data_IF_404183682238
#
_entry.id   IF_404183682238
#
_cell.length_a   1.000
_cell.length_b   1.000
_cell.length_c   1.000
_cell.angle_alpha   90.00
_cell.angle_beta   90.00
_cell.angle_gamma   90.00
#
_symmetry.space_group_name_H-M   'P 1'
#
loop_
_entity.id
_entity.type
_entity.pdbx_description
1 polymer ?
#
# COMPACT_ATOMS: atom_id res chain seq x y z
N UNK A 1 -6.67 25.61 -21.58
CA UNK A 1 -7.00 25.54 -19.87
C UNK A 1 -5.95 24.08 -19.60
N UNK A 2 -5.25 24.35 -18.91
CA UNK A 2 -4.15 22.78 -18.43
C UNK A 2 -5.60 21.73 -17.21
N UNK A 3 -6.23 21.36 -17.99
CA UNK A 3 -6.77 20.27 -17.19
C UNK A 3 -6.17 19.90 -15.67
N UNK A 4 -6.82 20.55 -14.61
CA UNK A 4 -6.18 20.23 -12.95
C UNK A 4 -5.89 18.71 -13.16
N UNK A 5 -5.36 18.38 -13.14
CA UNK A 5 -4.79 16.64 -12.82
C UNK A 5 -5.56 16.56 -11.81
N UNK A 6 -6.57 15.82 -11.29
CA UNK A 6 -6.59 15.36 -10.10
C UNK A 6 -5.55 14.96 -9.18
N UNK A 7 -5.72 15.06 -7.97
CA UNK A 7 -4.65 15.19 -6.95
C UNK A 7 -6.30 13.49 -6.06
N UNK A 8 -6.00 12.89 -5.48
CA UNK A 8 -6.35 12.07 -4.70
C UNK A 8 -6.15 12.62 -2.97
N UNK A 9 -5.65 13.17 -2.88
CA UNK A 9 -5.44 14.31 -1.81
C UNK A 9 -6.21 15.74 -1.82
N UNK A 10 -6.52 16.36 -2.13
CA UNK A 10 -6.72 17.80 -1.93
C UNK A 10 -8.36 17.58 -1.68
N UNK A 11 -8.97 17.17 -2.13
CA UNK A 11 -10.87 17.26 -1.68
C UNK A 11 -11.47 16.48 -0.89
N UNK A 12 -12.58 16.48 -0.16
CA UNK A 12 -12.87 15.62 0.84
C UNK A 12 -13.49 14.88 -0.68
N UNK A 13 -13.89 15.08 -1.64
CA UNK A 13 -14.75 13.68 -2.66
C UNK A 13 -14.00 12.99 -3.31
N UNK A 14 -12.24 13.61 -3.36
CA UNK A 14 -11.19 12.95 -4.03
C UNK A 14 -11.10 12.29 -2.93
N UNK A 15 -10.33 11.91 -1.72
CA UNK A 15 -10.10 11.32 -0.36
C UNK A 15 -11.18 10.23 -0.58
N UNK A 16 -12.79 10.56 -0.59
CA UNK A 16 -14.29 9.60 -0.69
C UNK A 16 -13.73 8.55 -1.68
N UNK A 17 -13.42 9.24 -2.89
CA UNK A 17 -13.19 8.09 -3.68
C UNK A 17 -12.22 7.31 -3.79
N UNK A 18 -11.17 7.49 -3.58
CA UNK A 18 -9.46 7.04 -3.44
C UNK A 18 -9.91 5.69 -1.83
N UNK A 19 -10.66 6.39 -1.10
CA UNK A 19 -10.74 5.14 0.04
C UNK A 19 -11.80 4.38 -0.40
N UNK A 20 -12.69 4.81 -0.74
CA UNK A 20 -13.72 3.57 -1.22
C UNK A 20 -12.90 2.66 -2.50
N UNK A 21 -12.36 3.30 -3.38
CA UNK A 21 -11.80 2.22 -4.10
C UNK A 21 -10.63 1.67 -3.75
N UNK A 22 -9.80 2.07 -2.81
CA UNK A 22 -8.85 1.25 -2.33
C UNK A 22 -9.60 0.25 -1.25
N UNK A 23 -10.29 0.47 -0.47
CA UNK A 23 -11.27 -0.23 0.73
C UNK A 23 -11.48 -1.66 -0.06
N UNK A 24 -12.68 -1.28 -1.52
CA UNK A 24 -13.44 -2.28 -1.93
C UNK A 24 -12.42 -3.66 -2.70
N UNK A 25 -11.56 -2.69 -2.92
CA UNK A 25 -9.98 -3.26 -3.88
C UNK A 25 -9.18 -4.49 -2.76
N UNK A 26 -8.80 -3.94 -1.61
CA UNK A 26 -8.00 -4.73 -0.47
C UNK A 26 -8.84 -5.40 0.27
N UNK A 27 -10.39 -5.18 0.81
CA UNK A 27 -10.79 -6.40 0.98
C UNK A 27 -11.91 -7.21 0.33
N UNK A 28 -12.14 -6.61 -0.87
CA UNK A 28 -12.27 -7.31 -1.75
C UNK A 28 -11.21 -8.91 -2.27
N UNK A 29 -10.18 -8.46 -2.39
CA UNK A 29 -8.64 -9.67 -2.29
C UNK A 29 -8.47 -10.36 -1.05
N UNK A 30 -9.18 -9.53 -0.01
CA UNK A 30 -8.76 -10.53 1.21
C UNK A 30 -9.79 -11.62 1.60
N UNK A 31 -11.04 -11.11 1.17
CA UNK A 31 -12.26 -12.15 1.58
C UNK A 31 -12.38 -13.16 -0.01
N UNK A 32 -11.64 -13.09 -1.06
CA UNK A 32 -11.51 -13.49 -2.44
C UNK A 32 -12.82 -13.06 -3.10
N UNK A 33 -12.86 -12.01 -2.75
CA UNK A 33 -13.97 -10.97 -3.97
C UNK A 33 -13.47 -10.34 -4.82
N UNK A 34 -12.90 -11.54 -6.35
CA UNK A 34 -12.10 -10.25 -6.99
C UNK A 34 -13.53 -9.51 -7.88
N UNK A 35 -12.98 -8.35 -8.34
CA UNK A 35 -13.81 -7.68 -9.26
C UNK A 35 -14.75 -6.47 -7.61
N UNK A 36 -14.73 -6.41 -6.46
CA UNK A 36 -15.37 -5.56 -5.34
C UNK A 36 -14.64 -3.91 -5.77
N UNK A 37 -13.76 -3.40 -6.29
CA UNK A 37 -13.64 -2.37 -6.47
C UNK A 37 -13.88 -1.93 -7.84
N UNK A 38 -14.50 -3.23 -9.01
CA UNK A 38 -14.75 -2.83 -10.31
C UNK A 38 -15.99 -2.45 -10.11
N UNK A 39 -16.98 -2.93 -9.02
CA UNK A 39 -18.28 -2.77 -8.55
C UNK A 39 -18.41 -1.75 -7.87
N UNK A 40 -17.56 -1.46 -6.74
CA UNK A 40 -17.15 0.57 -6.52
C UNK A 40 -16.90 1.20 -7.86
N UNK A 41 -15.90 1.57 -8.36
CA UNK A 41 -15.77 1.94 -9.43
C UNK A 41 -17.20 2.65 -9.97
N UNK A 42 -17.65 1.32 -10.59
CA UNK A 42 -19.05 0.96 -11.55
C UNK A 42 -20.15 1.95 -11.02
N UNK A 43 -20.06 2.23 -9.02
CA UNK A 43 -21.17 3.12 -8.77
C UNK A 43 -20.85 4.46 -8.63
N UNK A 44 -19.02 4.74 -8.41
CA UNK A 44 -18.92 5.74 -8.25
C UNK A 44 -19.13 6.71 -9.58
N UNK A 45 -18.57 5.92 -10.72
CA UNK A 45 -18.53 6.39 -12.26
C UNK A 45 -20.29 6.73 -12.31
N UNK A 46 -21.34 6.27 -12.03
CA UNK A 46 -22.79 6.22 -12.60
C UNK A 46 -23.17 7.46 -11.26
N UNK A 47 -22.43 8.07 -10.57
CA UNK A 47 -22.98 9.69 -9.40
C UNK A 47 -22.51 10.85 -11.10
N UNK A 48 -21.96 10.52 -12.04
CA UNK A 48 -21.33 11.79 -12.46
C UNK A 48 -20.51 12.06 -12.03
N UNK A 49 -19.24 11.73 -11.96
CA UNK A 49 -18.38 12.62 -11.21
C UNK A 49 -18.07 13.60 -11.55
N UNK A 50 -17.14 15.02 -11.86
CA UNK A 50 -16.12 15.84 -12.72
C UNK A 50 -15.36 14.91 -13.47
N UNK A 51 -14.75 14.95 -15.05
CA UNK A 51 -14.11 14.75 -15.89
C UNK A 51 -12.66 13.92 -14.68
N UNK A 52 -12.10 14.44 -14.27
CA UNK A 52 -10.78 14.41 -13.67
C UNK A 52 -10.79 13.42 -12.65
N UNK A 53 -11.89 13.04 -11.89
CA UNK A 53 -12.45 12.50 -10.97
C UNK A 53 -12.67 10.81 -11.69
N UNK A 54 -13.50 11.06 -12.72
CA UNK A 54 -13.90 9.44 -13.53
C UNK A 54 -12.73 9.48 -14.43
N UNK A 55 -11.91 10.19 -14.99
CA UNK A 55 -11.09 9.18 -15.39
C UNK A 55 -9.37 8.90 -14.54
N UNK A 56 -9.21 9.23 -13.11
CA UNK A 56 -8.67 8.79 -12.21
C UNK A 56 -9.33 7.08 -11.60
N UNK A 57 -11.23 7.19 -11.37
CA UNK A 57 -11.42 6.10 -11.27
C UNK A 57 -10.87 5.02 -12.29
N UNK A 58 -11.10 5.66 -13.83
CA UNK A 58 -10.88 4.55 -14.72
C UNK A 58 -9.40 4.10 -14.75
N UNK A 59 -8.28 5.09 -14.34
CA UNK A 59 -7.04 5.03 -14.46
C UNK A 59 -6.61 3.37 -12.98
N UNK A 60 -7.41 3.93 -12.50
CA UNK A 60 -7.28 3.49 -10.70
C UNK A 60 -7.68 1.40 -11.05
N UNK A 61 -9.21 1.66 -11.60
CA UNK A 61 -9.54 0.30 -12.23
C UNK A 61 -8.50 -0.92 -12.97
N UNK A 62 -8.15 0.23 -13.80
CA UNK A 62 -7.03 -0.54 -14.53
C UNK A 62 -6.08 -1.11 -13.99
N UNK A 63 -5.25 -0.26 -12.87
CA UNK A 63 -4.21 -0.76 -12.24
C UNK A 63 -4.73 -2.13 -11.41
N UNK A 64 -5.47 -2.30 -10.89
CA UNK A 64 -6.50 -3.14 -9.86
C UNK A 64 -6.83 -4.26 -10.84
N UNK A 65 -7.11 -4.16 -11.83
CA UNK A 65 -7.02 -5.04 -13.09
C UNK A 65 -6.20 -6.24 -13.06
N UNK A 66 -5.03 -5.11 -13.57
CA UNK A 66 -3.72 -5.64 -13.39
C UNK A 66 -3.16 -6.59 -12.65
N UNK A 67 -3.08 -5.67 -11.14
CA UNK A 67 -3.23 -6.15 -10.08
C UNK A 67 -3.19 -7.65 -9.47
N UNK A 68 -4.90 -7.56 -9.72
CA UNK A 68 -5.74 -8.79 -9.65
C UNK A 68 -5.13 -10.08 -10.69
N UNK A 69 -5.05 -9.71 -11.64
CA UNK A 69 -4.52 -10.97 -12.71
C UNK A 69 -2.92 -11.20 -12.85
N UNK A 70 -2.23 -10.71 -11.39
CA UNK A 70 -0.94 -10.88 -11.54
C UNK A 70 -0.64 -11.30 -10.17
N UNK A 71 -1.64 -11.71 -9.15
CA UNK A 71 -2.27 -12.10 -7.92
C UNK A 71 -3.09 -13.97 -8.39
N UNK A 72 -3.10 -14.34 -9.29
CA UNK A 72 -3.54 -15.75 -9.56
C UNK A 72 -3.57 -16.98 -9.12
N UNK A 73 -2.57 -16.91 -8.25
CA UNK A 73 -2.68 -18.37 -8.21
C UNK A 73 -2.56 -18.19 -6.19
N UNK A 74 -3.14 -17.51 -5.65
CA UNK A 74 -3.52 -17.12 -4.18
C UNK A 74 -5.06 -17.16 -4.11
N UNK A 75 -6.25 -17.76 -3.77
CA UNK A 75 -7.28 -17.99 -3.72
C UNK A 75 -7.71 -16.56 -2.58
N UNK A 76 -6.94 -16.51 -1.42
CA UNK A 76 -6.92 -15.40 -0.25
C UNK A 76 -5.19 -15.39 0.07
N UNK A 77 -4.42 -13.90 0.05
CA UNK A 77 -3.81 -13.82 0.86
C UNK A 77 -3.73 -13.12 2.27
N UNK A 78 -3.00 -13.67 3.07
CA UNK A 78 -2.69 -12.79 4.67
C UNK A 78 -2.81 -11.62 4.01
N UNK A 79 -3.30 -10.36 4.89
CA UNK A 79 -2.82 -9.58 4.88
C UNK A 79 -1.42 -8.93 4.93
N UNK A 80 -0.60 -9.33 5.82
CA UNK A 80 0.86 -9.01 5.55
C UNK A 80 1.18 -9.57 3.99
N UNK A 81 0.85 -10.70 3.27
CA UNK A 81 1.43 -11.08 1.95
C UNK A 81 0.91 -10.22 0.92
N UNK A 82 -0.62 -10.13 1.11
CA UNK A 82 -0.97 -8.98 0.25
C UNK A 82 -0.35 -7.31 0.18
N UNK A 83 -0.30 -6.76 1.60
CA UNK A 83 0.13 -5.85 1.76
C UNK A 83 1.54 -5.37 0.74
N UNK A 84 2.54 -6.50 1.28
CA UNK A 84 3.92 -7.02 0.60
C UNK A 84 3.71 -6.80 -0.98
N UNK A 85 2.93 -7.62 -1.82
CA UNK A 85 2.37 -7.80 -3.17
C UNK A 85 1.72 -6.79 -3.61
N UNK A 86 1.40 -5.81 -2.60
CA UNK A 86 0.65 -4.36 -3.67
C UNK A 86 1.67 -3.60 -3.55
N UNK A 87 2.46 -3.35 -2.27
CA UNK A 87 3.93 -2.58 -2.35
C UNK A 87 5.12 -2.73 -3.68
N UNK A 88 5.37 -4.10 -3.87
CA UNK A 88 5.87 -4.41 -5.08
C UNK A 88 5.41 -3.93 -5.99
N UNK A 89 4.33 -3.18 -6.41
CA UNK A 89 3.41 -3.11 -7.31
C UNK A 89 3.86 -1.50 -7.71
N UNK A 90 3.81 -0.93 -6.15
CA UNK A 90 3.50 0.79 -6.35
C UNK A 90 2.67 1.00 -6.21
N UNK A 91 1.65 0.17 -5.66
CA UNK A 91 0.21 0.22 -5.11
C UNK A 91 0.57 0.87 -3.41
N UNK A 92 1.12 1.76 -3.19
CA UNK A 92 1.38 2.21 -1.79
C UNK A 92 0.41 2.57 -0.64
N UNK A 93 -0.79 2.80 -1.26
CA UNK A 93 -2.34 3.06 -0.27
C UNK A 93 -3.05 2.39 -0.24
N UNK A 94 -2.89 1.25 -1.13
CA UNK A 94 -3.35 0.17 -1.19
C UNK A 94 -2.86 -1.00 0.08
N UNK A 95 -1.22 -1.10 -0.17
CA UNK A 95 -0.13 -1.78 0.54
C UNK A 95 -0.32 -1.42 1.95
N UNK A 96 -0.82 0.18 2.12
CA UNK A 96 -0.76 0.54 4.01
C UNK A 96 -1.96 0.02 4.53
N UNK A 97 -3.46 0.09 3.48
CA UNK A 97 -4.60 -0.38 3.56
C UNK A 97 -4.11 -1.78 4.19
N UNK A 98 -3.84 -2.51 3.56
CA UNK A 98 -3.80 -4.11 3.93
C UNK A 98 -2.68 -4.73 5.13
N UNK A 99 -1.61 -3.66 5.15
CA UNK A 99 -0.82 -3.79 6.31
C UNK A 99 -1.13 -3.17 7.68
N UNK A 100 -2.33 -2.11 7.31
CA UNK A 100 -2.93 -1.87 8.73
C UNK A 100 -3.59 -3.03 9.32
N UNK A 101 -4.42 -4.03 8.22
CA UNK A 101 -5.48 -5.43 8.55
C UNK A 101 -4.49 -6.20 9.41
N UNK A 102 -2.89 -6.20 9.14
CA UNK A 102 -2.07 -7.32 9.63
C UNK A 102 -1.77 -6.96 11.30
N UNK A 103 -1.55 -5.49 11.05
CA UNK A 103 -1.54 -4.60 12.30
C UNK A 103 -2.26 -4.58 13.58
N UNK A 104 -3.59 -4.60 13.18
CA UNK A 104 -4.67 -4.42 14.14
C UNK A 104 -5.00 -5.76 14.72
N UNK A 105 -4.75 -6.86 13.81
CA UNK A 105 -4.54 -8.31 14.52
C UNK A 105 -3.58 -8.71 15.03
N UNK A 106 -2.18 -7.97 15.45
CA UNK A 106 -1.14 -8.60 15.84
C UNK A 106 -1.14 -7.83 17.16
N UNK A 107 -0.06 -8.54 18.07
CA UNK A 107 0.20 -8.62 19.63
C UNK A 107 1.56 -7.89 19.87
N UNK A 108 1.81 -7.38 21.35
CA UNK A 108 3.57 -7.32 21.15
C UNK A 108 4.35 -7.59 20.46
N UNK A 109 5.40 -7.20 20.18
CA UNK A 109 6.54 -7.01 19.97
C UNK A 109 6.22 -7.15 18.02
N UNK A 110 5.82 -8.18 17.73
CA UNK A 110 5.33 -8.04 16.35
C UNK A 110 4.80 -6.72 15.48
N UNK A 111 3.57 -6.67 16.88
CA UNK A 111 2.61 -5.45 16.35
C UNK A 111 2.93 -4.36 16.40
N UNK A 112 4.45 -4.58 16.95
CA UNK A 112 5.25 -2.89 17.16
C UNK A 112 5.77 -2.78 15.59
N UNK A 113 6.52 -4.28 15.24
CA UNK A 113 7.09 -4.25 14.38
C UNK A 113 6.39 -3.95 12.64
N UNK A 114 5.22 -4.44 12.50
CA UNK A 114 3.97 -4.31 11.86
C UNK A 114 3.76 -2.88 11.10
N UNK A 115 3.59 -2.14 13.06
CA UNK A 115 3.12 -0.78 13.23
C UNK A 115 4.36 0.32 11.88
N UNK A 116 5.33 -0.33 12.32
CA UNK A 116 6.76 0.25 11.61
C UNK A 116 6.92 -0.24 9.71
N UNK A 117 6.78 -1.26 9.72
CA UNK A 117 5.99 -1.48 7.99
C UNK A 117 4.82 -0.50 7.58
N UNK A 118 3.86 -0.57 8.33
CA UNK A 118 2.78 0.24 7.87
C UNK A 118 3.53 1.89 7.76
N UNK A 119 4.31 2.13 8.64
CA UNK A 119 4.55 3.39 8.71
C UNK A 119 5.77 3.72 7.16
N UNK A 120 6.86 2.71 6.81
CA UNK A 120 7.51 2.51 5.66
C UNK A 120 6.53 2.40 4.77
N UNK A 121 5.47 2.08 4.54
CA UNK A 121 4.57 2.44 3.06
C UNK A 121 3.71 3.60 3.20
N UNK A 122 3.20 4.04 4.72
CA UNK A 122 3.03 5.35 4.85
C UNK A 122 3.76 6.77 4.16
N UNK A 123 5.65 6.32 4.64
CA UNK A 123 6.28 7.38 3.70
C UNK A 123 6.24 7.42 2.40
N UNK A 124 6.33 6.30 1.42
CA UNK A 124 6.12 6.08 0.35
C UNK A 124 4.79 6.62 -0.11
N UNK A 125 4.19 6.75 0.45
CA UNK A 125 2.50 7.58 -0.21
C UNK A 125 2.94 8.78 0.19
N UNK A 126 3.34 9.73 0.99
CA UNK A 126 3.90 11.36 1.49
C UNK A 126 4.69 11.65 -0.04
N UNK A 127 5.79 10.36 0.03
CA UNK A 127 6.64 10.86 -1.19
C UNK A 127 6.25 11.01 -2.72
N UNK A 128 4.99 10.31 -2.69
CA UNK A 128 4.41 10.40 -4.17
C UNK A 128 3.22 11.54 -4.12
N UNK A 129 3.11 12.12 -3.08
CA UNK A 129 2.73 13.39 -2.67
C UNK A 129 3.23 14.63 -3.11
N UNK A 130 4.22 14.31 -3.33
CA UNK A 130 5.52 15.32 -3.12
C UNK A 130 5.82 16.15 -1.23
N UNK A 131 5.34 15.51 -0.40
CA UNK A 131 5.37 15.61 0.95
C UNK A 131 6.43 15.42 1.36
N UNK A 132 7.76 15.56 1.25
CA UNK A 132 8.99 15.27 0.89
C UNK A 132 9.64 14.94 2.40
N UNK A 133 9.41 16.18 3.24
CA UNK A 133 9.81 16.60 4.52
C UNK A 133 8.69 15.74 5.66
N UNK A 134 7.56 15.18 5.44
CA UNK A 134 7.07 14.31 5.66
C UNK A 134 7.27 12.84 5.83
N UNK A 135 7.29 12.67 4.40
CA UNK A 135 8.04 11.42 4.17
C UNK A 135 9.40 10.93 4.72
N UNK A 136 10.30 11.60 4.69
CA UNK A 136 11.46 11.45 5.85
C UNK A 136 11.68 11.17 7.18
N UNK A 137 10.50 12.10 7.71
CA UNK A 137 10.64 11.65 8.91
C UNK A 137 9.79 10.79 9.16
N UNK A 138 8.73 10.19 8.43
CA UNK A 138 8.21 9.37 8.52
C UNK A 138 8.98 7.73 8.81
N UNK A 139 9.65 7.88 6.99
CA UNK A 139 10.81 6.24 7.10
C UNK A 139 11.62 6.40 8.16
N UNK A 140 12.24 7.55 8.59
CA UNK A 140 13.19 7.09 10.13
C UNK A 140 12.20 6.63 11.30
N UNK A 141 10.89 6.90 11.02
CA UNK A 141 10.25 6.41 12.13
C UNK A 141 10.11 4.80 11.93
N UNK A 142 10.18 4.55 11.24
CA UNK A 142 9.71 3.32 10.61
C UNK A 142 11.08 2.07 10.83
N UNK A 143 12.06 2.74 9.92
CA UNK A 143 13.44 2.41 10.23
C UNK A 143 13.87 1.99 11.58
N UNK A 144 13.32 2.93 12.96
CA UNK A 144 13.90 2.64 14.16
C UNK A 144 12.71 1.53 14.54
N UNK A 145 11.58 1.74 14.58
CA UNK A 145 10.45 0.51 14.91
C UNK A 145 11.30 -0.86 14.14
N UNK A 146 11.48 -0.73 13.23
CA UNK A 146 11.97 -2.04 12.56
C UNK A 146 13.07 -2.59 13.53
N UNK A 147 14.48 -1.95 13.76
CA UNK A 147 15.47 -2.16 14.18
C UNK A 147 14.96 -2.49 15.87
N UNK A 148 14.18 -1.84 16.15
CA UNK A 148 13.79 -2.51 17.37
C UNK A 148 12.96 -3.56 17.52
N UNK A 149 12.36 -3.79 16.92
CA UNK A 149 11.39 -4.89 16.83
C UNK A 149 11.29 -6.11 16.06
N UNK A 150 11.70 -5.47 14.29
CA UNK A 150 11.34 -6.68 13.56
C UNK A 150 12.14 -7.95 13.59
N UNK A 151 12.63 -8.29 14.45
CA UNK A 151 13.16 -9.64 14.58
C UNK A 151 11.58 -10.30 15.36
N UNK A 152 11.01 -10.09 15.76
CA UNK A 152 9.31 -10.17 15.84
C UNK A 152 9.15 -10.54 14.43
N UNK A 153 9.11 -10.53 13.49
CA UNK A 153 8.16 -10.95 12.14
C UNK A 153 9.13 -11.42 11.66
N UNK A 154 9.70 -12.97 12.01
CA UNK A 154 10.32 -14.43 11.43
C UNK A 154 10.48 -14.35 10.21
N UNK A 155 9.43 -14.53 8.96
CA UNK A 155 9.00 -14.99 8.16
C UNK A 155 8.81 -14.22 7.50
N UNK A 156 9.85 -12.51 7.82
CA UNK A 156 10.49 -11.57 7.27
C UNK A 156 12.41 -11.27 7.12
N UNK A 157 12.90 -11.75 7.02
CA UNK A 157 14.34 -11.83 7.89
C UNK A 157 15.09 -10.72 7.34
N UNK A 158 14.11 -9.78 6.49
CA UNK A 158 14.79 -8.83 5.23
C UNK A 158 14.58 -7.46 6.29
N UNK A 159 13.84 -7.15 7.02
CA UNK A 159 13.39 -6.00 7.96
C UNK A 159 14.66 -5.77 8.10
N UNK A 160 15.49 -5.55 8.82
CA UNK A 160 16.77 -4.85 9.02
C UNK A 160 17.43 -4.13 7.92
N UNK A 161 17.40 -4.83 7.20
CA UNK A 161 17.88 -4.44 5.63
C UNK A 161 16.86 -2.85 4.86
N UNK A 162 15.90 -3.31 4.64
CA UNK A 162 14.87 -2.13 4.88
C UNK A 162 14.91 -1.21 5.49
N UNK A 163 15.28 -1.44 7.10
CA UNK A 163 15.46 -0.16 8.27
C UNK A 163 16.94 0.53 7.62
N UNK A 164 17.75 -0.18 7.19
CA UNK A 164 19.02 0.49 7.01
C UNK A 164 18.66 1.86 5.76
N UNK A 165 17.98 1.32 4.36
CA UNK A 165 17.54 1.75 3.62
C UNK A 165 16.22 2.98 3.67
N UNK A 166 16.03 2.75 4.94
CA UNK A 166 14.48 4.02 5.01
C UNK A 166 15.40 5.69 5.77
N UNK A 167 16.79 5.02 6.87
CA UNK A 167 17.68 5.60 7.35
C UNK A 167 17.93 6.31 6.47
N UNK A 168 18.47 5.81 5.11
CA UNK A 168 19.27 6.25 3.75
C UNK A 168 18.28 6.93 3.03
N UNK A 169 17.03 7.11 3.59
CA UNK A 169 15.80 7.55 2.90
C UNK A 169 15.53 7.48 1.25
N UNK A 170 15.72 5.67 1.06
CA UNK A 170 15.31 5.36 -0.31
C UNK A 170 14.26 4.43 0.24
N UNK A 171 13.16 4.69 0.56
CA UNK A 171 12.09 4.26 1.26
C UNK A 171 11.05 3.71 -0.11
N UNK A 172 10.96 4.46 -1.45
CA UNK A 172 9.87 4.33 -2.45
C UNK A 172 9.59 3.11 -3.33
N UNK A 173 10.69 2.10 -3.38
CA UNK A 173 10.03 1.18 -4.14
C UNK A 173 11.03 -0.20 -3.85
N UNK A 174 10.30 -1.69 -4.32
CA UNK A 174 10.56 -2.22 -4.07
C UNK A 174 11.50 -3.05 -5.28
N UNK A 175 11.79 -2.46 -5.96
CA UNK A 175 12.34 -2.97 -7.61
C UNK A 175 13.32 -3.47 -7.73
N UNK A 176 14.50 -3.33 -6.89
CA UNK A 176 15.50 -4.18 -7.32
C UNK A 176 15.77 -5.57 -6.54
N UNK A 177 14.52 -6.22 -7.13
CA UNK A 177 14.62 -7.69 -6.60
C UNK A 177 14.68 -8.01 -5.12
N UNK A 178 13.40 -7.40 -4.21
CA UNK A 178 13.08 -7.08 -3.12
C UNK A 178 11.40 -8.54 -2.79
N UNK A 179 11.70 -9.19 -1.94
CA UNK A 179 12.03 -9.32 -0.89
C UNK A 179 13.67 -10.43 -1.50
N UNK A 180 14.81 -10.21 -0.71
CA UNK A 180 16.00 -10.67 -1.48
C UNK A 180 15.93 -12.14 -1.38
N UNK A 181 16.03 -13.43 -2.45
CA UNK A 181 15.58 -14.28 -2.45
C UNK A 181 15.64 -15.26 -1.26
N UNK A 182 14.87 -16.30 -0.76
CA UNK A 182 14.91 -16.97 0.22
C UNK A 182 16.28 -17.12 0.26
N UNK A 183 17.34 -16.88 1.49
CA UNK A 183 18.78 -17.74 1.64
C UNK A 183 18.36 -19.31 1.95
N UNK A 184 18.27 -20.13 1.09
CA UNK A 184 18.20 -21.76 1.71
C UNK A 184 18.96 -21.77 2.54
N UNK A 185 18.50 -21.93 3.94
CA UNK A 185 19.64 -22.92 4.53
C UNK A 185 20.32 -24.33 4.01
#
# INVERSE_FOLDING_TARGET
MASKEFDPYATRLARDIRNTLAHDFVHGLLAGDRGAAERAGRRLLAADPPPGHAAWIDQRLELYRRAEGQLTGAAHLPPLELGLALWRRGLFFEAHEALEQAWQTASGPRRQALKALVQAVGSCVHAQRGATAVAASLARKAAQGLLDHGQAVEELPWLAELAARLNQGQACTLDDGWPPPKVEA
#
